data_IF_123138518793
#
_entry.id   IF_123138518793
#
_cell.length_a   1.000
_cell.length_b   1.000
_cell.length_c   1.000
_cell.angle_alpha   90.00
_cell.angle_beta   90.00
_cell.angle_gamma   90.00
#
_symmetry.space_group_name_H-M   'P 1'
#
loop_
_entity.id
_entity.type
_entity.pdbx_description
1 polymer ?
#
# COMPACT_ATOMS: atom_id res chain seq x y z
N UNK A 1 -9.92 37.08 5.70
CA UNK A 1 -10.89 36.41 6.63
C UNK A 1 -10.51 34.85 6.72
N UNK A 2 -10.66 34.66 7.60
CA UNK A 2 -10.03 33.14 8.09
C UNK A 2 -10.83 31.83 8.09
N UNK A 3 -11.08 31.15 6.79
CA UNK A 3 -11.79 30.09 6.97
C UNK A 3 -11.29 29.26 7.18
N UNK A 4 -12.49 28.16 7.39
CA UNK A 4 -12.39 26.88 8.14
C UNK A 4 -11.98 25.95 6.90
N UNK A 5 -10.87 25.11 7.01
CA UNK A 5 -10.72 24.24 6.18
C UNK A 5 -10.78 22.70 7.24
N UNK A 6 -11.22 22.00 6.61
CA UNK A 6 -11.41 20.60 6.72
C UNK A 6 -10.31 20.01 6.50
N UNK A 7 -9.31 19.22 7.23
CA UNK A 7 -8.15 18.78 6.38
C UNK A 7 -7.94 17.16 6.26
N UNK A 8 -9.24 16.93 6.81
CA UNK A 8 -9.89 15.25 6.54
C UNK A 8 -11.14 15.32 7.51
N UNK A 9 -11.85 14.38 6.53
CA UNK A 9 -13.39 14.08 7.89
C UNK A 9 -13.22 12.39 8.19
N UNK A 10 -12.24 11.47 8.19
CA UNK A 10 -12.12 10.38 8.55
C UNK A 10 -10.80 10.23 8.58
N UNK A 11 -10.41 9.14 9.27
CA UNK A 11 -8.97 8.78 9.64
C UNK A 11 -8.82 7.09 9.72
N UNK A 12 -8.36 6.23 8.75
CA UNK A 12 -7.59 5.03 9.68
C UNK A 12 -6.54 4.40 9.57
N UNK A 13 -6.00 4.35 10.91
CA UNK A 13 -5.29 3.78 10.99
C UNK A 13 -4.70 2.33 10.20
N UNK A 14 -3.47 2.07 9.91
CA UNK A 14 -3.23 0.65 9.25
C UNK A 14 -1.97 0.16 9.65
N UNK A 15 -1.37 -1.62 9.71
CA UNK A 15 -0.65 -1.92 9.97
C UNK A 15 -0.44 -3.04 8.93
N UNK A 16 0.67 -3.10 8.01
CA UNK A 16 1.28 -4.01 7.15
C UNK A 16 2.36 -5.17 7.78
N UNK A 17 2.28 -6.54 8.14
CA UNK A 17 3.41 -7.30 8.74
C UNK A 17 3.18 -8.06 7.07
N UNK A 18 5.10 -7.80 6.76
CA UNK A 18 5.28 -8.88 6.01
C UNK A 18 6.58 -9.95 6.32
N UNK A 19 6.51 -10.96 5.97
CA UNK A 19 7.58 -11.63 6.19
C UNK A 19 8.30 -12.22 5.30
N UNK A 20 9.25 -12.45 5.45
CA UNK A 20 10.65 -13.30 3.91
C UNK A 20 9.20 -14.54 3.54
N UNK A 21 9.47 -14.75 1.85
CA UNK A 21 9.26 -15.83 1.26
C UNK A 21 10.20 -17.27 2.02
N UNK A 22 9.39 -17.99 2.57
CA UNK A 22 10.37 -19.28 2.44
C UNK A 22 10.96 -19.73 1.19
N UNK A 23 12.19 -20.20 1.53
CA UNK A 23 13.41 -21.48 0.99
C UNK A 23 12.35 -22.72 0.86
N UNK A 24 11.58 -22.41 -0.01
CA UNK A 24 11.07 -24.30 -0.42
C UNK A 24 12.40 -24.49 -1.71
N UNK A 25 12.43 -26.17 -1.66
CA UNK A 25 12.97 -26.77 -2.78
C UNK A 25 11.94 -26.52 -4.24
N UNK A 26 12.53 -25.71 -5.19
CA UNK A 26 11.65 -24.99 -5.94
C UNK A 26 11.52 -23.46 -6.24
N UNK A 27 11.81 -22.76 -4.92
CA UNK A 27 11.77 -21.48 -4.79
C UNK A 27 13.50 -20.60 -5.75
N UNK A 28 12.95 -19.86 -6.37
CA UNK A 28 14.20 -19.53 -7.26
C UNK A 28 15.19 -18.93 -6.34
N UNK A 29 16.71 -19.22 -6.76
CA UNK A 29 17.78 -18.89 -5.47
C UNK A 29 18.14 -17.27 -5.80
N UNK A 30 17.14 -17.19 -4.25
CA UNK A 30 16.81 -15.81 -4.42
C UNK A 30 16.12 -15.17 -3.20
N UNK A 31 15.83 -15.61 -2.00
CA UNK A 31 14.45 -15.22 -1.21
C UNK A 31 14.47 -13.36 -1.22
N UNK A 32 12.81 -13.37 -1.85
CA UNK A 32 13.12 -11.75 -1.57
C UNK A 32 12.91 -10.88 -0.05
N UNK A 33 13.64 -10.48 0.33
CA UNK A 33 14.16 -9.48 1.63
C UNK A 33 12.62 -8.92 2.17
N UNK A 34 12.34 -9.83 3.26
CA UNK A 34 10.95 -8.82 4.08
C UNK A 34 10.83 -7.28 4.01
N UNK A 35 11.87 -6.31 3.53
CA UNK A 35 11.75 -5.07 3.68
C UNK A 35 11.70 -4.62 1.88
N UNK A 36 11.80 -5.55 0.92
CA UNK A 36 11.51 -5.12 -0.58
C UNK A 36 10.41 -5.26 -0.72
N UNK A 37 9.94 -6.82 -0.44
CA UNK A 37 7.92 -7.01 -0.23
C UNK A 37 7.62 -6.10 0.50
N UNK A 38 7.85 -5.44 1.20
CA UNK A 38 6.98 -4.66 2.01
C UNK A 38 6.77 -3.45 1.57
N UNK A 39 8.08 -2.97 0.87
CA UNK A 39 7.85 -1.34 -0.22
C UNK A 39 7.19 -1.73 -1.15
N UNK A 40 7.35 -2.99 -2.25
CA UNK A 40 6.58 -3.29 -3.25
C UNK A 40 4.88 -3.48 -2.81
N UNK A 41 4.98 -3.91 -1.93
CA UNK A 41 3.12 -3.79 -1.40
C UNK A 41 2.96 -2.81 -1.05
N UNK A 42 3.20 -1.57 -0.22
CA UNK A 42 3.29 0.04 0.11
C UNK A 42 2.75 0.64 -1.29
N UNK A 43 3.94 0.45 -2.05
CA UNK A 43 3.68 0.70 -3.53
C UNK A 43 2.21 0.52 -4.15
N UNK A 44 2.47 -0.71 -4.14
CA UNK A 44 0.91 -0.97 -4.93
C UNK A 44 -0.04 -0.82 -3.94
N UNK A 45 0.00 -0.81 -2.69
CA UNK A 45 -1.75 -0.50 -1.93
C UNK A 45 -1.96 1.03 -2.05
N UNK A 46 -1.18 1.77 -2.14
CA UNK A 46 -0.62 3.15 -1.81
C UNK A 46 -1.57 3.77 -3.65
N UNK A 47 -0.62 3.24 -4.24
CA UNK A 47 -1.04 3.75 -5.85
C UNK A 47 -2.92 3.31 -6.07
N UNK A 48 -2.86 1.79 -5.74
CA UNK A 48 -4.22 1.42 -6.08
C UNK A 48 -5.57 1.91 -5.17
N UNK A 49 -5.04 2.36 -3.87
CA UNK A 49 -6.10 3.33 -3.24
C UNK A 49 -6.24 4.24 -3.31
N UNK A 50 -5.41 5.47 -4.07
CA UNK A 50 -5.48 6.70 -4.56
C UNK A 50 -5.98 6.77 -6.06
N UNK A 51 -6.12 5.69 -6.69
CA UNK A 51 -6.75 5.19 -8.22
C UNK A 51 -8.71 4.52 -7.31
N UNK A 52 -8.32 4.17 -6.02
CA UNK A 52 -9.83 3.95 -6.14
C UNK A 52 -10.67 5.05 -5.36
N UNK A 53 -10.05 5.86 -4.90
CA UNK A 53 -10.57 7.18 -4.00
C UNK A 53 -9.86 8.65 -4.18
N UNK A 54 -10.14 8.92 -5.77
CA UNK A 54 -9.99 9.95 -6.99
C UNK A 54 -10.94 11.12 -5.91
N UNK A 55 -10.37 12.34 -6.38
CA UNK A 55 -11.44 13.54 -6.04
C UNK A 55 -12.58 13.90 -6.38
N UNK A 56 -13.50 13.85 -5.63
CA UNK A 56 -15.22 13.59 -6.10
C UNK A 56 -15.65 15.36 -5.67
N UNK A 57 -16.68 15.75 -6.54
CA UNK A 57 -17.08 16.74 -6.93
C UNK A 57 -17.69 17.44 -5.54
N UNK A 58 -18.49 16.45 -4.74
CA UNK A 58 -18.53 16.88 -3.08
C UNK A 58 -17.33 17.27 -2.08
N UNK A 59 -16.02 17.30 -2.50
CA UNK A 59 -14.93 17.77 -1.95
C UNK A 59 -14.76 19.23 -2.43
N UNK A 60 -14.94 20.00 -3.49
CA UNK A 60 -14.67 21.73 -3.19
C UNK A 60 -15.72 22.01 -2.24
N UNK A 61 -17.18 21.53 -1.80
CA UNK A 61 -17.32 22.18 -0.78
C UNK A 61 -17.13 22.04 0.47
N UNK A 62 -15.98 21.30 0.38
CA UNK A 62 -15.19 21.11 1.64
C UNK A 62 -13.64 21.97 1.87
N UNK A 63 -13.38 22.08 0.41
CA UNK A 63 -11.89 22.98 -0.10
C UNK A 63 -10.87 22.17 0.35
N UNK A 64 -11.61 21.07 0.00
CA UNK A 64 -10.06 19.30 -0.71
C UNK A 64 -9.65 19.56 -1.75
N UNK A 65 -8.01 19.53 -2.05
CA UNK A 65 -7.38 19.95 -3.05
C UNK A 65 -7.33 18.84 -3.63
N UNK A 66 -6.97 17.21 -2.81
CA UNK A 66 -6.91 16.36 -3.42
C UNK A 66 -7.55 15.46 -3.05
N UNK A 67 -7.98 14.27 -3.45
CA UNK A 67 -8.84 13.09 -2.97
C UNK A 67 -8.18 12.29 -1.86
N UNK A 68 -8.74 11.11 -0.96
CA UNK A 68 -8.63 10.59 -0.30
C UNK A 68 -7.36 9.84 -0.46
N UNK A 69 -6.15 9.42 0.63
CA UNK A 69 -4.71 9.63 0.62
C UNK A 69 -4.37 8.24 1.75
N UNK A 70 -3.58 7.40 0.89
CA UNK A 70 -2.82 6.28 2.27
C UNK A 70 -1.12 6.59 2.30
N UNK A 71 -1.04 6.99 3.78
CA UNK A 71 0.45 6.95 3.53
C UNK A 71 1.19 6.46 4.56
N UNK A 72 2.15 5.75 4.67
CA UNK A 72 3.39 5.07 5.22
C UNK A 72 3.65 6.44 6.58
N UNK A 73 3.68 6.02 7.78
CA UNK A 73 4.68 6.53 8.41
C UNK A 73 5.33 6.45 9.16
N UNK A 74 5.24 4.90 9.21
CA UNK A 74 6.71 4.12 10.14
C UNK A 74 7.03 2.84 9.54
N UNK A 75 8.14 2.42 9.53
CA UNK A 75 8.85 1.17 8.83
C UNK A 75 9.40 0.49 10.37
N UNK A 76 9.48 -0.41 10.22
CA UNK A 76 10.06 -1.26 11.79
C UNK A 76 10.77 -2.42 10.97
N UNK A 77 11.69 -2.98 11.13
CA UNK A 77 12.44 -4.02 11.05
C UNK A 77 13.59 -4.53 12.01
N UNK A 78 13.30 -5.25 12.42
CA UNK A 78 13.95 -5.81 13.78
C UNK A 78 15.44 -6.19 14.04
N UNK A 79 16.51 -6.92 12.48
CA UNK A 79 17.47 -7.57 12.91
C UNK A 79 17.75 -7.56 11.50
N UNK A 80 19.31 -7.94 10.69
CA UNK A 80 19.94 -8.70 9.29
C UNK A 80 20.33 -9.31 9.59
N UNK A 81 19.99 -10.51 8.79
CA UNK A 81 18.91 -10.47 7.18
C UNK A 81 17.58 -9.98 7.74
N UNK A 82 16.86 -9.16 6.92
CA UNK A 82 15.16 -8.61 7.58
C UNK A 82 14.52 -10.11 7.41
N UNK A 83 13.62 -10.42 8.48
CA UNK A 83 12.87 -11.76 7.52
C UNK A 83 11.59 -11.24 8.53
N UNK A 84 11.70 -10.05 8.97
CA UNK A 84 10.33 -9.27 9.35
C UNK A 84 9.99 -7.97 9.28
N UNK A 85 9.60 -7.32 8.06
CA UNK A 85 9.52 -6.37 8.38
C UNK A 85 7.69 -5.46 8.49
N UNK A 86 7.25 -4.13 9.20
CA UNK A 86 6.55 -4.12 9.67
C UNK A 86 6.39 -2.46 9.12
N UNK A 87 5.69 -2.34 8.25
CA UNK A 87 4.61 -0.81 8.25
C UNK A 87 3.51 -0.74 8.58
N UNK A 88 3.55 0.33 9.22
CA UNK A 88 2.07 1.41 9.86
C UNK A 88 1.93 2.57 9.23
N UNK A 89 1.09 3.13 8.39
CA UNK A 89 0.71 4.30 8.28
C UNK A 89 -1.12 4.51 8.61
N UNK A 90 -1.21 5.96 7.95
CA UNK A 90 -2.62 6.29 8.21
C UNK A 90 -3.67 6.29 6.76
N UNK A 91 -4.77 6.42 6.62
CA UNK A 91 -5.80 6.73 6.00
C UNK A 91 -6.24 8.01 6.23
N UNK A 92 -6.26 9.18 5.74
CA UNK A 92 -7.02 10.00 5.61
C UNK A 92 -8.38 10.30 4.09
N UNK A 93 -9.74 10.61 4.69
CA UNK A 93 -10.96 10.57 3.79
C UNK A 93 -11.30 11.93 3.66
N UNK A 94 -11.30 11.97 2.26
CA UNK A 94 -12.34 13.16 2.21
C UNK A 94 -13.57 12.54 2.54
N UNK A 95 -14.93 13.77 2.48
CA UNK A 95 -16.38 13.50 3.09
C UNK A 95 -16.81 12.81 2.03
N UNK A 96 -16.43 12.55 0.94
CA UNK A 96 -16.97 11.46 -0.25
C UNK A 96 -16.78 10.33 -0.01
N UNK A 97 -16.36 9.66 1.13
CA UNK A 97 -16.13 8.66 0.95
C UNK A 97 -16.40 7.60 2.37
N UNK A 98 -16.62 6.36 3.00
CA UNK A 98 -16.67 6.31 4.26
C UNK A 98 -15.63 5.41 4.47
N UNK A 99 -14.95 5.12 6.00
CA UNK A 99 -14.30 4.49 6.35
C UNK A 99 -14.37 3.07 6.17
N UNK A 100 -15.86 2.66 6.46
CA UNK A 100 -16.17 1.16 5.81
C UNK A 100 -15.38 0.59 4.11
N UNK A 101 -15.97 1.79 3.57
CA UNK A 101 -15.41 1.57 2.03
C UNK A 101 -14.04 1.26 1.73
N UNK A 102 -13.49 2.34 2.88
CA UNK A 102 -11.52 2.41 2.76
C UNK A 102 -11.58 0.87 3.08
N UNK A 103 -11.89 0.38 4.24
CA UNK A 103 -10.93 -0.81 4.83
C UNK A 103 -11.15 -1.80 4.21
N UNK A 104 -12.86 -2.26 3.35
CA UNK A 104 -12.67 -3.09 2.32
C UNK A 104 -12.06 -3.21 1.19
N UNK A 105 -11.46 -1.73 0.42
CA UNK A 105 -10.96 -1.38 -0.71
C UNK A 105 -9.04 -1.86 0.11
N UNK A 106 -9.29 -1.34 0.84
CA UNK A 106 -7.73 -2.20 1.13
C UNK A 106 -7.41 -3.34 1.38
N UNK A 107 -8.58 -3.95 1.83
CA UNK A 107 -8.23 -5.99 2.23
C UNK A 107 -8.31 -6.24 0.55
N UNK A 108 -8.89 -5.27 -0.36
CA UNK A 108 -9.23 -6.01 -1.72
C UNK A 108 -8.14 -5.75 -2.13
N UNK A 109 -7.05 -4.80 -2.02
CA UNK A 109 -5.73 -4.52 -2.69
C UNK A 109 -5.22 -5.28 -2.16
N UNK A 110 -4.95 -6.02 -0.69
CA UNK A 110 -4.13 -7.10 -0.12
C UNK A 110 -4.00 -8.01 -1.04
N UNK A 111 -5.50 -8.43 -1.32
CA UNK A 111 -5.55 -9.62 -1.16
C UNK A 111 -5.18 -9.90 -2.78
N UNK A 112 -5.65 -9.29 -4.31
CA UNK A 112 -4.76 -8.60 -5.25
C UNK A 112 -3.29 -8.69 -5.66
N UNK A 113 -2.59 -7.81 -4.42
CA UNK A 113 -1.14 -8.01 -4.01
C UNK A 113 -0.36 -9.65 -3.79
N UNK A 114 -1.60 -10.25 -3.20
CA UNK A 114 -0.90 -11.35 -2.61
C UNK A 114 -0.78 -12.60 -3.72
N UNK A 115 -2.28 -12.32 -4.60
CA UNK A 115 -2.20 -13.08 -5.78
C UNK A 115 -1.30 -12.59 -6.90
N UNK A 116 -0.67 -11.33 -7.42
CA UNK A 116 0.66 -11.15 -8.30
C UNK A 116 1.27 -11.20 -7.36
N UNK A 117 1.77 -11.45 -6.35
CA UNK A 117 3.26 -12.02 -5.86
C UNK A 117 3.29 -13.13 -5.76
N UNK A 118 2.17 -14.12 -5.89
CA UNK A 118 2.42 -15.86 -6.16
C UNK A 118 2.27 -16.40 -7.77
N UNK A 119 2.15 -15.25 -8.25
CA UNK A 119 2.65 -14.97 -9.82
C UNK A 119 4.06 -15.89 -10.24
N UNK A 120 4.53 -16.73 -10.91
CA UNK A 120 6.05 -17.00 -11.01
C UNK A 120 6.31 -15.27 -12.01
N UNK A 121 7.39 -15.17 -11.38
CA UNK A 121 8.07 -13.88 -11.89
C UNK A 121 8.92 -14.60 -13.61
N UNK A 122 8.00 -14.21 -14.64
CA UNK A 122 8.72 -15.14 -16.05
C UNK A 122 10.07 -14.28 -15.80
N UNK A 123 11.03 -14.58 -15.84
CA UNK A 123 12.48 -14.30 -15.75
C UNK A 123 12.55 -13.03 -16.91
N UNK A 124 13.00 -11.83 -16.80
CA UNK A 124 13.62 -11.18 -17.42
C UNK A 124 14.91 -11.56 -17.89
N UNK A 125 15.49 -12.46 -17.93
CA UNK A 125 16.43 -12.73 -18.60
C UNK A 125 16.75 -13.42 -19.96
N UNK A 126 15.54 -12.40 -21.54
CA UNK A 126 16.03 -12.85 -22.69
C UNK A 126 16.57 -11.52 -23.36
N UNK A 127 17.42 -10.62 -23.08
CA UNK A 127 17.90 -9.96 -23.76
C UNK A 127 18.73 -9.12 -23.62
N UNK A 128 20.04 -9.69 -23.39
CA UNK A 128 21.41 -9.24 -23.78
C UNK A 128 22.77 -10.53 -23.71
N UNK A 129 22.17 -10.76 -25.81
CA UNK A 129 22.81 -11.50 -25.77
C UNK A 129 22.45 -11.01 -27.57
N UNK A 130 22.69 -10.06 -27.95
CA UNK A 130 23.31 -9.59 -29.66
C UNK A 130 23.59 -8.41 -29.51
#
# INVERSE_FOLDING_TARGET
>A
GSRLCCGCTGSLGWRLRVAETPHGPGAPPGGTNAIELASKAVSFLQQGFCHRFPRHPTDDGYFFAQGSTMKPLRIRCQRVPVSEATVIGEIHLTPAYRVAEAAEAVEALLREFREEALLPQEDADEEASA
#
